data_IF_347953618908
#
_entry.id   IF_347953618908
#
_cell.length_a   1.000
_cell.length_b   1.000
_cell.length_c   1.000
_cell.angle_alpha   90.00
_cell.angle_beta   90.00
_cell.angle_gamma   90.00
#
_symmetry.space_group_name_H-M   'P 1'
#
loop_
_entity.id
_entity.type
_entity.pdbx_description
1 polymer ?
#
# COMPACT_ATOMS: atom_id res chain seq x y z
N UNK A 1 3.87 34.11 -11.95
CA UNK A 1 3.95 32.69 -11.72
C UNK A 1 4.47 32.94 -10.41
N UNK A 2 3.36 32.00 -9.87
CA UNK A 2 3.69 31.36 -7.92
C UNK A 2 4.35 29.66 -8.28
N UNK A 3 5.22 29.90 -6.88
CA UNK A 3 5.91 28.51 -7.00
C UNK A 3 5.33 27.40 -7.09
N UNK A 4 3.68 27.00 -6.80
CA UNK A 4 3.18 25.94 -7.20
C UNK A 4 2.64 25.84 -8.26
N UNK A 5 2.29 26.38 -9.60
CA UNK A 5 2.02 26.87 -11.03
C UNK A 5 3.74 25.98 -11.70
N UNK A 6 4.86 27.17 -10.72
CA UNK A 6 5.89 26.60 -11.30
C UNK A 6 7.02 24.75 -11.00
N UNK A 7 6.35 24.57 -9.90
CA UNK A 7 5.86 22.77 -9.78
C UNK A 7 5.38 21.96 -10.66
N UNK A 8 4.28 22.50 -10.55
CA UNK A 8 2.97 21.59 -11.40
C UNK A 8 3.61 21.60 -12.78
N UNK A 9 4.27 22.54 -13.68
CA UNK A 9 4.95 22.69 -14.30
C UNK A 9 6.49 22.20 -14.75
N UNK A 10 7.29 22.04 -13.59
CA UNK A 10 8.33 21.05 -14.08
C UNK A 10 7.77 19.57 -14.20
N UNK A 11 7.05 19.42 -13.04
CA UNK A 11 6.39 17.87 -13.17
C UNK A 11 5.86 17.16 -14.53
N UNK A 12 5.18 18.10 -15.51
CA UNK A 12 4.76 17.89 -16.50
C UNK A 12 6.05 17.93 -17.54
N UNK A 13 7.06 18.93 -17.48
CA UNK A 13 8.24 19.11 -18.50
C UNK A 13 8.46 17.86 -18.78
N UNK A 14 9.05 17.47 -20.28
CA UNK A 14 9.73 16.52 -20.71
C UNK A 14 11.31 16.51 -19.89
N UNK A 15 11.89 17.72 -20.14
CA UNK A 15 13.07 18.01 -19.50
C UNK A 15 13.09 19.27 -18.50
N UNK A 16 13.23 19.10 -17.15
CA UNK A 16 13.27 19.63 -15.87
C UNK A 16 14.91 20.97 -15.96
N UNK A 17 15.13 20.76 -16.33
CA UNK A 17 16.76 21.69 -16.56
C UNK A 17 16.29 23.27 -16.38
N UNK A 18 16.55 23.52 -15.53
CA UNK A 18 16.42 25.23 -15.51
C UNK A 18 16.95 25.84 -16.80
N UNK A 19 18.14 25.77 -17.05
CA UNK A 19 18.67 26.04 -18.15
C UNK A 19 18.37 25.65 -19.74
N UNK A 20 17.61 24.78 -20.11
CA UNK A 20 16.93 24.09 -20.68
C UNK A 20 15.53 24.88 -21.32
N UNK A 21 14.72 25.07 -20.22
CA UNK A 21 13.22 25.22 -20.01
C UNK A 21 12.70 26.03 -21.11
N UNK A 22 12.11 25.93 -22.08
CA UNK A 22 11.75 26.92 -23.18
C UNK A 22 10.34 27.81 -22.67
N UNK A 23 10.06 27.38 -21.52
CA UNK A 23 9.36 29.13 -20.92
C UNK A 23 9.99 29.92 -20.49
N UNK A 24 10.24 30.74 -20.99
CA UNK A 24 10.76 32.39 -20.64
C UNK A 24 10.17 32.72 -19.42
N UNK A 25 8.78 32.55 -18.45
CA UNK A 25 8.06 32.68 -16.99
C UNK A 25 8.57 31.83 -16.53
N UNK A 26 8.59 30.28 -16.96
CA UNK A 26 8.88 29.20 -15.93
C UNK A 26 10.44 29.91 -15.39
N UNK A 27 11.58 29.93 -16.46
CA UNK A 27 12.90 30.13 -16.37
C UNK A 27 13.14 31.15 -15.15
N UNK A 28 12.51 32.59 -16.31
CA UNK A 28 13.06 33.50 -14.89
C UNK A 28 12.31 33.68 -13.39
N UNK A 29 11.37 32.85 -13.09
CA UNK A 29 10.98 32.08 -12.01
C UNK A 29 12.24 31.24 -11.18
N UNK A 30 12.43 29.93 -11.76
CA UNK A 30 13.44 29.30 -11.55
C UNK A 30 15.05 30.32 -11.30
N UNK A 31 15.20 31.27 -11.92
CA UNK A 31 16.03 32.50 -11.57
C UNK A 31 16.17 32.96 -10.25
N UNK A 32 15.23 33.72 -10.37
CA UNK A 32 14.71 34.22 -8.86
C UNK A 32 14.14 33.73 -7.94
N UNK A 33 13.53 32.23 -8.15
CA UNK A 33 13.73 31.40 -6.19
C UNK A 33 13.97 30.36 -6.41
N UNK A 34 14.94 30.32 -4.90
CA UNK A 34 15.81 29.19 -4.84
C UNK A 34 14.80 28.08 -4.39
N UNK A 35 13.76 28.12 -4.24
CA UNK A 35 13.59 26.96 -3.53
C UNK A 35 13.02 26.39 -4.57
N UNK A 36 12.31 26.36 -5.73
CA UNK A 36 11.98 25.92 -6.64
C UNK A 36 12.82 25.65 -7.88
N UNK A 37 14.20 26.28 -7.70
CA UNK A 37 15.69 26.03 -8.19
C UNK A 37 16.16 24.50 -8.09
N UNK A 38 16.04 24.36 -6.44
CA UNK A 38 16.42 23.22 -5.93
C UNK A 38 15.50 22.46 -5.79
N UNK A 39 14.03 22.17 -6.06
CA UNK A 39 13.25 21.25 -6.53
C UNK A 39 13.31 21.17 -7.58
N UNK A 40 13.88 21.80 -8.68
CA UNK A 40 14.27 21.61 -10.32
C UNK A 40 15.51 20.19 -9.81
N UNK A 41 16.57 20.60 -9.49
CA UNK A 41 17.85 19.83 -9.43
C UNK A 41 17.35 18.69 -8.93
N UNK A 42 16.35 18.29 -7.59
CA UNK A 42 16.44 17.39 -7.15
C UNK A 42 15.19 16.69 -8.13
N UNK A 43 14.83 17.17 -8.91
CA UNK A 43 13.90 16.10 -9.82
C UNK A 43 15.03 15.50 -10.97
N UNK A 44 16.06 16.12 -11.57
CA UNK A 44 17.06 15.94 -12.21
C UNK A 44 18.14 14.79 -11.67
N UNK A 45 17.75 14.74 -10.34
CA UNK A 45 18.80 13.94 -9.49
C UNK A 45 17.98 12.47 -9.48
N UNK A 46 16.85 12.76 -9.68
CA UNK A 46 15.64 11.33 -9.66
C UNK A 46 15.77 10.82 -10.78
N UNK A 47 15.50 11.82 -12.00
CA UNK A 47 15.36 11.12 -13.28
C UNK A 47 17.07 10.27 -13.49
N UNK A 48 17.90 10.75 -13.38
CA UNK A 48 19.46 10.73 -13.60
C UNK A 48 19.22 9.16 -13.20
N UNK A 49 18.96 9.09 -11.49
CA UNK A 49 18.94 7.36 -11.22
C UNK A 49 18.26 6.48 -11.71
N UNK A 50 17.12 6.86 -12.33
CA UNK A 50 15.93 6.05 -12.93
C UNK A 50 16.73 5.73 -14.35
N UNK A 51 16.85 6.71 -14.77
CA UNK A 51 17.88 6.35 -16.68
C UNK A 51 19.18 5.74 -16.24
N UNK A 52 19.68 5.75 -15.06
CA UNK A 52 20.44 4.99 -14.93
C UNK A 52 20.75 3.44 -14.66
N UNK A 53 19.15 3.13 -14.02
CA UNK A 53 18.53 1.41 -13.79
C UNK A 53 19.00 0.83 -15.80
N UNK A 54 19.84 -0.12 -15.59
CA UNK A 54 19.79 -0.75 -16.97
C UNK A 54 18.73 -1.11 -17.51
N UNK A 55 18.00 -1.24 -18.58
CA UNK A 55 17.20 -1.56 -19.41
C UNK A 55 17.36 -2.89 -19.14
N UNK A 56 16.10 -3.96 -19.03
CA UNK A 56 15.88 -5.38 -18.77
C UNK A 56 16.18 -6.13 -20.08
N UNK A 57 17.45 -7.10 -20.37
CA UNK A 57 17.64 -7.53 -21.73
C UNK A 57 16.25 -7.78 -22.32
N UNK A 58 15.13 -8.11 -21.98
CA UNK A 58 13.75 -8.64 -22.37
C UNK A 58 13.19 -7.46 -23.14
N UNK A 59 13.21 -5.91 -22.30
CA UNK A 59 12.87 -4.91 -23.50
C UNK A 59 13.35 -4.52 -24.30
N UNK A 60 14.76 -4.34 -24.49
CA UNK A 60 15.21 -4.49 -25.96
C UNK A 60 14.71 -5.21 -27.03
N UNK A 61 14.40 -6.80 -26.55
CA UNK A 61 13.54 -7.58 -27.45
C UNK A 61 12.13 -7.07 -27.95
N UNK A 62 11.53 -6.46 -26.73
CA UNK A 62 10.12 -5.96 -27.08
C UNK A 62 9.98 -4.48 -27.91
N UNK A 63 10.81 -3.62 -27.71
CA UNK A 63 10.89 -2.82 -28.31
C UNK A 63 11.35 -3.05 -29.82
N UNK A 64 12.38 -3.40 -30.33
CA UNK A 64 12.66 -3.70 -31.91
C UNK A 64 11.54 -4.64 -32.40
N UNK A 65 11.00 -5.79 -31.48
CA UNK A 65 9.43 -6.30 -32.01
C UNK A 65 7.96 -5.30 -32.44
N UNK A 66 8.16 -4.21 -31.41
CA UNK A 66 7.34 -3.14 -31.37
C UNK A 66 7.32 -1.85 -32.63
N UNK A 67 8.83 -1.85 -32.85
CA UNK A 67 9.27 -0.72 -33.64
C UNK A 67 9.07 -1.15 -34.85
N UNK A 68 9.46 -2.71 -35.42
CA UNK A 68 9.27 -3.55 -36.45
C UNK A 68 7.63 -3.61 -36.90
N UNK A 69 6.35 -3.42 -35.96
CA UNK A 69 5.35 -3.23 -36.03
C UNK A 69 4.70 -1.63 -36.62
N UNK A 70 5.47 -0.75 -36.14
CA UNK A 70 4.72 0.54 -36.20
C UNK A 70 5.25 1.03 -38.23
N UNK A 71 6.42 0.61 -38.45
CA UNK A 71 7.28 0.91 -39.49
C UNK A 71 7.28 -0.31 -40.58
N UNK A 72 6.16 -0.67 -41.36
CA UNK A 72 6.18 -2.20 -41.73
C UNK A 72 7.09 -2.22 -43.24
N UNK A 73 7.14 -0.86 -43.36
CA UNK A 73 8.27 -0.60 -44.66
C UNK A 73 9.79 -0.56 -45.23
N UNK A 74 10.24 -1.06 -43.60
CA UNK A 74 12.08 -1.31 -43.36
C UNK A 74 12.05 -3.09 -43.65
N UNK A 75 12.19 -2.99 -45.01
CA UNK A 75 12.52 -4.50 -45.08
C UNK A 75 13.31 -5.02 -44.08
N UNK A 76 12.80 -5.99 -42.93
CA UNK A 76 13.34 -7.21 -42.34
C UNK A 76 14.57 -7.63 -42.99
N UNK A 77 15.36 -7.78 -42.82
CA UNK A 77 16.95 -8.51 -43.46
C UNK A 77 16.52 -9.75 -43.46
N UNK A 78 15.75 -10.21 -44.52
CA UNK A 78 15.11 -11.66 -44.79
C UNK A 78 16.27 -12.68 -43.94
N UNK A 79 15.73 -13.15 -43.18
CA UNK A 79 17.16 -14.29 -42.21
C UNK A 79 17.42 -15.14 -43.36
N UNK A 80 18.83 -14.84 -43.05
CA UNK A 80 19.59 -15.82 -44.38
C UNK A 80 19.00 -17.27 -44.06
N UNK A 81 18.60 -17.96 -45.18
CA UNK A 81 17.91 -19.32 -45.52
C UNK A 81 19.25 -20.10 -44.12
N UNK A 82 18.45 -20.44 -43.02
CA UNK A 82 19.10 -21.17 -42.06
C UNK A 82 19.31 -22.85 -43.25
N UNK A 83 20.69 -23.26 -43.42
CA UNK A 83 21.17 -24.34 -43.83
C UNK A 83 19.98 -25.49 -43.31
N UNK A 84 19.42 -25.83 -44.21
CA UNK A 84 17.72 -26.96 -44.07
C UNK A 84 18.78 -28.37 -43.51
N UNK A 85 19.01 -27.88 -42.45
CA UNK A 85 19.41 -29.33 -41.14
C UNK A 85 18.26 -30.34 -41.74
N UNK A 86 18.67 -31.72 -42.32
CA UNK A 86 17.93 -32.39 -42.87
C UNK A 86 16.86 -32.97 -41.87
N UNK A 87 15.81 -32.99 -42.41
CA UNK A 87 14.30 -33.58 -41.42
C UNK A 87 14.74 -35.09 -40.63
N UNK A 88 15.80 -35.53 -41.09
CA UNK A 88 15.57 -36.79 -40.70
C UNK A 88 16.16 -36.85 -38.49
N UNK A 89 16.42 -36.01 -38.54
CA UNK A 89 16.86 -36.09 -36.94
C UNK A 89 15.81 -35.60 -36.06
N UNK A 90 14.61 -34.63 -36.18
CA UNK A 90 14.16 -33.87 -35.85
C UNK A 90 13.12 -34.83 -34.73
N UNK A 91 12.68 -35.67 -34.98
CA UNK A 91 11.59 -36.58 -33.98
C UNK A 91 12.07 -36.89 -32.67
N UNK A 92 13.59 -37.21 -31.87
CA UNK A 92 14.18 -37.44 -31.07
C UNK A 92 13.58 -35.82 -30.36
N UNK A 93 14.04 -35.11 -30.73
CA UNK A 93 13.57 -33.59 -30.25
C UNK A 93 12.51 -32.79 -30.33
N UNK A 94 11.34 -33.66 -30.63
CA UNK A 94 9.93 -33.41 -30.55
C UNK A 94 9.50 -34.14 -29.36
N UNK A 95 10.08 -35.47 -28.76
CA UNK A 95 9.85 -35.64 -27.46
C UNK A 95 10.13 -35.40 -26.28
N UNK A 96 11.32 -34.79 -26.65
CA UNK A 96 12.12 -34.02 -25.47
C UNK A 96 11.59 -32.26 -25.20
N UNK A 97 10.74 -32.01 -25.99
CA UNK A 97 10.05 -30.92 -26.43
C UNK A 97 8.76 -31.16 -25.88
N UNK A 98 8.01 -31.89 -25.74
CA UNK A 98 6.82 -32.60 -25.20
C UNK A 98 6.99 -32.68 -23.60
N UNK A 99 8.27 -33.67 -23.47
CA UNK A 99 8.37 -33.40 -21.95
C UNK A 99 8.17 -32.22 -21.17
N UNK A 100 9.22 -31.43 -21.90
CA UNK A 100 9.17 -29.99 -21.47
C UNK A 100 7.98 -29.10 -21.02
N UNK A 101 7.06 -29.30 -22.16
CA UNK A 101 5.90 -28.89 -21.73
C UNK A 101 5.58 -29.36 -20.68
N UNK A 102 5.13 -30.31 -21.34
CA UNK A 102 4.35 -31.26 -19.67
C UNK A 102 4.87 -31.33 -18.31
N UNK A 103 6.01 -31.10 -18.40
CA UNK A 103 6.80 -31.14 -17.01
C UNK A 103 6.40 -29.83 -16.63
N UNK A 104 6.51 -28.47 -17.25
CA UNK A 104 6.10 -26.85 -16.82
C UNK A 104 4.57 -26.76 -17.00
N UNK A 105 4.19 -27.54 -17.52
CA UNK A 105 2.87 -27.40 -17.51
C UNK A 105 2.24 -28.07 -16.15
N UNK A 106 2.70 -29.50 -15.79
CA UNK A 106 2.80 -29.81 -14.61
C UNK A 106 2.61 -29.28 -13.26
N UNK A 107 4.36 -28.48 -13.00
CA UNK A 107 4.29 -27.53 -12.16
C UNK A 107 3.76 -26.39 -12.04
N UNK A 108 3.63 -25.96 -13.47
CA UNK A 108 2.48 -24.88 -13.36
C UNK A 108 1.17 -24.91 -12.50
N UNK A 109 0.66 -25.77 -13.10
CA UNK A 109 -0.43 -26.50 -12.46
C UNK A 109 -0.44 -26.91 -10.89
N UNK A 110 0.56 -27.42 -10.71
CA UNK A 110 1.46 -27.99 -9.25
C UNK A 110 1.76 -26.90 -8.03
N UNK A 111 1.92 -25.75 -8.94
CA UNK A 111 3.15 -24.68 -8.54
C UNK A 111 1.46 -23.96 -7.49
N UNK A 112 1.18 -23.66 -6.35
CA UNK A 112 -0.14 -23.14 -5.71
C UNK A 112 -0.09 -21.19 -6.11
N UNK A 113 -0.60 -20.93 -7.09
CA UNK A 113 -0.81 -20.27 -7.68
C UNK A 113 -0.77 -19.14 -6.16
N UNK A 114 0.22 -17.86 -6.42
CA UNK A 114 0.04 -16.90 -5.20
C UNK A 114 -1.50 -16.14 -4.70
N UNK A 115 -2.16 -16.94 -4.82
CA UNK A 115 -3.26 -16.31 -4.20
C UNK A 115 -3.32 -15.51 -2.78
N UNK A 116 -2.68 -15.92 -1.93
CA UNK A 116 -2.44 -15.38 -0.74
C UNK A 116 -2.32 -14.19 -0.67
N UNK A 117 -1.97 -13.30 -1.73
CA UNK A 117 -1.77 -11.86 -1.55
C UNK A 117 -2.65 -10.58 -2.06
N UNK A 118 -3.51 -11.50 -2.74
CA UNK A 118 -4.48 -10.52 -3.48
C UNK A 118 -5.88 -10.16 -1.93
N UNK A 119 -5.99 -11.31 -1.42
CA UNK A 119 -7.27 -11.74 -0.63
C UNK A 119 -6.54 -10.81 0.88
N UNK A 120 -5.35 -10.76 1.26
CA UNK A 120 -4.78 -9.51 2.14
C UNK A 120 -5.48 -8.13 2.00
N UNK A 121 -5.12 -7.87 0.57
CA UNK A 121 -4.87 -6.28 -0.32
C UNK A 121 -6.71 -5.66 0.22
N UNK A 122 -7.36 -6.55 0.33
CA UNK A 122 -8.98 -5.70 0.43
C UNK A 122 -9.22 -5.74 1.88
N UNK A 123 -8.39 -5.84 3.11
CA UNK A 123 -8.77 -5.83 4.04
C UNK A 123 -7.48 -4.56 4.46
N UNK A 124 -6.84 -4.13 3.73
CA UNK A 124 -5.77 -3.38 3.98
C UNK A 124 -6.16 -2.39 3.67
N UNK A 125 -6.86 -2.16 2.27
CA UNK A 125 -7.70 -1.80 1.87
C UNK A 125 -8.87 -0.63 2.52
N UNK A 126 -9.71 -1.58 2.83
CA UNK A 126 -10.55 -1.53 4.00
C UNK A 126 -9.99 -0.68 5.38
N UNK A 127 -9.28 -0.79 5.94
CA UNK A 127 -8.85 -0.04 6.84
C UNK A 127 -8.25 1.16 6.36
N UNK A 128 -7.50 1.44 5.23
CA UNK A 128 -7.88 2.80 5.08
C UNK A 128 -8.25 3.60 4.88
N UNK A 129 -9.66 3.04 3.92
CA UNK A 129 -10.71 3.77 3.76
C UNK A 129 -11.27 3.84 5.34
N UNK A 130 -11.21 3.31 6.11
CA UNK A 130 -12.10 3.85 7.43
C UNK A 130 -10.87 4.74 8.12
N UNK A 131 -9.77 4.77 8.04
CA UNK A 131 -8.92 5.65 8.70
C UNK A 131 -9.16 7.08 8.18
N UNK A 132 -9.10 7.36 6.66
CA UNK A 132 -9.53 8.11 5.76
C UNK A 132 -10.80 8.76 5.95
N UNK A 133 -11.58 7.96 6.49
CA UNK A 133 -13.20 8.78 7.12
C UNK A 133 -13.06 9.41 7.99
N UNK A 134 -12.79 9.14 9.28
CA UNK A 134 -12.19 8.96 10.36
C UNK A 134 -11.36 11.08 10.50
N UNK A 135 -10.39 10.48 9.40
CA UNK A 135 -9.76 11.96 8.79
C UNK A 135 -10.13 12.67 8.17
N UNK A 136 -10.80 12.77 8.03
CA UNK A 136 -12.39 14.01 7.24
C UNK A 136 -12.43 14.60 8.33
N UNK A 137 -12.51 16.22 7.50
CA UNK A 137 -12.81 17.44 8.36
C UNK A 137 -14.06 17.77 8.73
N UNK A 138 -14.82 17.23 8.04
CA UNK A 138 -16.23 17.75 8.01
C UNK A 138 -17.46 16.15 7.45
N UNK A 139 -18.53 16.61 8.33
CA UNK A 139 -19.33 14.84 7.65
C UNK A 139 -19.73 15.21 6.89
N UNK A 140 -19.97 16.05 5.24
CA UNK A 140 -20.37 16.06 4.08
C UNK A 140 -19.02 15.49 3.70
N UNK A 141 -18.05 15.83 3.97
CA UNK A 141 -16.77 15.04 3.14
C UNK A 141 -16.75 13.60 3.47
N UNK A 142 -16.66 13.36 5.04
CA UNK A 142 -17.27 12.15 5.17
C UNK A 142 -17.84 10.98 4.27
N UNK A 143 -19.47 11.98 4.28
CA UNK A 143 -20.67 11.03 3.38
C UNK A 143 -20.35 10.80 2.03
N UNK A 144 -19.10 11.65 1.58
CA UNK A 144 -18.74 11.41 0.36
C UNK A 144 -17.71 10.75 0.01
N UNK A 145 -16.68 10.64 0.70
CA UNK A 145 -15.92 9.33 0.79
C UNK A 145 -16.51 8.15 0.93
N UNK A 146 -17.59 8.22 1.59
CA UNK A 146 -18.07 6.57 1.85
C UNK A 146 -19.08 6.56 0.98
N UNK A 147 -20.08 7.23 -0.12
CA UNK A 147 -20.59 6.92 -1.34
C UNK A 147 -20.01 6.60 -2.16
N UNK A 148 -18.30 7.15 -2.32
CA UNK A 148 -17.57 7.15 -3.84
C UNK A 148 -17.00 5.45 -3.55
N UNK A 149 -16.92 5.14 -2.38
CA UNK A 149 -15.43 4.05 -2.04
C UNK A 149 -16.76 2.52 -1.97
N UNK A 150 -18.12 2.75 -0.76
CA UNK A 150 -18.85 2.01 -0.37
C UNK A 150 -19.01 0.37 -1.06
N UNK A 151 -19.77 0.80 -2.19
CA UNK A 151 -20.35 0.08 -3.07
C UNK A 151 -18.98 -0.97 -3.55
N UNK A 152 -17.76 -0.20 -4.45
CA UNK A 152 -17.05 -1.12 -4.98
C UNK A 152 -16.33 -2.19 -3.74
N UNK A 153 -16.18 -1.37 -2.60
CA UNK A 153 -15.73 -2.49 -1.91
C UNK A 153 -16.60 -3.33 -1.27
N UNK A 154 -17.48 -3.27 -0.93
CA UNK A 154 -18.48 -4.19 -1.02
C UNK A 154 -18.91 -5.26 -1.73
N UNK A 155 -18.66 -5.17 -3.33
CA UNK A 155 -18.78 -6.19 -4.51
C UNK A 155 -17.27 -6.77 -3.89
N UNK A 156 -15.92 -6.37 -4.09
CA UNK A 156 -15.19 -6.87 -3.95
C UNK A 156 -14.68 -7.97 -2.86
N UNK A 157 -15.25 -7.40 -1.71
CA UNK A 157 -15.70 -8.16 -0.46
C UNK A 157 -16.40 -9.64 -0.80
N UNK A 158 -17.43 -9.73 -1.51
CA UNK A 158 -18.45 -10.38 -2.12
C UNK A 158 -17.72 -11.55 -2.77
N UNK A 159 -16.70 -10.65 -4.33
CA UNK A 159 -16.35 -11.49 -4.68
C UNK A 159 -15.20 -12.22 -4.85
N UNK A 160 -14.38 -11.57 -3.21
CA UNK A 160 -12.74 -12.30 -3.69
C UNK A 160 -13.39 -13.16 -2.26
N UNK A 161 -12.35 -14.22 -2.71
CA UNK A 161 -12.57 -15.91 -1.64
C UNK A 161 -11.63 -15.82 -0.78
N UNK A 162 -12.08 -14.77 0.43
CA UNK A 162 -11.21 -14.36 1.69
C UNK A 162 -11.91 -15.56 2.58
N UNK A 163 -10.37 -16.24 3.31
CA UNK A 163 -10.89 -16.83 4.32
C UNK A 163 -12.07 -16.58 5.08
N UNK A 164 -12.76 -17.05 5.38
CA UNK A 164 -14.27 -17.03 6.46
C UNK A 164 -13.69 -15.88 8.02
N UNK A 165 -12.63 -15.92 8.77
CA UNK A 165 -12.16 -14.70 9.39
C UNK A 165 -11.72 -13.73 8.84
N UNK A 166 -11.45 -13.66 7.87
CA UNK A 166 -11.07 -12.32 7.16
C UNK A 166 -12.12 -11.88 6.59
N UNK A 167 -13.20 -12.27 5.58
CA UNK A 167 -14.52 -11.83 5.28
C UNK A 167 -14.94 -11.42 6.83
N UNK A 168 -15.20 -12.18 7.64
CA UNK A 168 -15.99 -11.51 8.91
C UNK A 168 -15.56 -10.19 9.41
N UNK A 169 -13.97 -10.05 9.62
CA UNK A 169 -12.95 -8.71 9.45
C UNK A 169 -13.58 -7.84 8.68
N UNK A 170 -13.13 -7.95 7.03
CA UNK A 170 -14.06 -7.27 5.89
C UNK A 170 -14.94 -6.88 6.12
N UNK A 171 -16.38 -7.56 6.47
CA UNK A 171 -17.38 -6.93 6.87
C UNK A 171 -17.65 -6.08 7.83
N UNK A 172 -16.72 -6.30 8.96
CA UNK A 172 -16.71 -5.49 10.15
C UNK A 172 -15.95 -4.35 10.14
N UNK A 173 -15.24 -4.06 8.97
CA UNK A 173 -14.39 -2.86 8.60
C UNK A 173 -16.00 -2.13 7.91
N UNK A 174 -16.53 -2.53 6.77
CA UNK A 174 -17.44 -2.04 5.95
C UNK A 174 -18.81 -1.31 7.15
N UNK A 175 -18.83 -2.37 7.67
CA UNK A 175 -20.38 -1.99 8.89
C UNK A 175 -19.85 -0.46 9.62
N UNK A 176 -18.08 -0.53 9.93
CA UNK A 176 -17.21 0.11 10.97
C UNK A 176 -17.44 1.63 10.11
N UNK A 177 -17.33 1.54 8.55
CA UNK A 177 -17.20 2.88 7.59
C UNK A 177 -18.66 3.50 7.84
N UNK A 178 -19.92 2.59 7.58
CA UNK A 178 -21.08 3.14 7.95
C UNK A 178 -21.03 3.66 8.86
N UNK A 179 -20.80 3.15 10.01
CA UNK A 179 -21.15 4.01 11.51
C UNK A 179 -20.34 5.13 11.30
N UNK A 180 -18.77 5.65 11.24
CA UNK A 180 -18.26 6.64 10.68
C UNK A 180 -18.90 7.52 10.17
N UNK A 181 -20.14 7.59 9.41
CA UNK A 181 -21.00 8.74 8.37
C UNK A 181 -21.81 9.08 9.49
N UNK A 182 -22.18 8.74 10.38
CA UNK A 182 -23.47 9.26 11.63
C UNK A 182 -22.92 9.22 12.55
N UNK A 183 -21.68 9.35 13.17
CA UNK A 183 -20.73 9.48 14.25
C UNK A 183 -19.48 10.32 14.01
N UNK A 184 -19.31 11.80 14.67
CA UNK A 184 -18.84 12.44 14.82
C UNK A 184 -18.10 12.65 16.64
N UNK A 185 -18.01 12.00 17.36
CA UNK A 185 -17.43 12.03 18.57
C UNK A 185 -16.44 11.14 18.63
N UNK A 186 -15.24 12.50 18.90
CA UNK A 186 -13.84 11.14 18.63
C UNK A 186 -13.59 10.29 19.75
N UNK A 187 -14.26 10.71 20.62
CA UNK A 187 -14.41 9.26 21.40
C UNK A 187 -14.79 7.61 21.21
N UNK A 188 -16.13 8.02 20.75
CA UNK A 188 -16.60 6.93 20.33
C UNK A 188 -15.88 6.07 19.36
N UNK A 189 -15.50 7.39 18.26
CA UNK A 189 -14.42 6.60 17.39
C UNK A 189 -13.45 6.09 17.69
N UNK A 190 -12.40 6.07 18.51
CA UNK A 190 -11.96 5.72 18.99
C UNK A 190 -11.78 4.40 19.80
N UNK A 191 -12.35 4.37 20.34
CA UNK A 191 -13.49 2.59 20.91
C UNK A 191 -13.65 1.89 20.22
N UNK A 192 -14.47 2.67 18.64
CA UNK A 192 -14.58 1.34 17.60
C UNK A 192 -13.39 1.19 16.80
N UNK A 193 -12.14 1.99 16.73
CA UNK A 193 -11.26 1.60 16.18
C UNK A 193 -10.52 0.56 17.06
N UNK A 194 -10.41 1.23 18.24
CA UNK A 194 -9.70 0.20 19.98
C UNK A 194 -10.37 -0.99 19.56
N UNK A 195 -11.47 -1.68 19.33
CA UNK A 195 -12.39 -2.71 18.89
C UNK A 195 -11.97 -3.35 18.01
N UNK A 196 -11.65 -2.72 16.61
CA UNK A 196 -11.25 -3.35 15.01
C UNK A 196 -9.27 -3.65 15.68
N UNK A 197 -8.59 -2.84 16.57
CA UNK A 197 -6.91 -3.26 16.76
C UNK A 197 -7.11 -4.48 17.52
N UNK A 198 -8.45 -4.71 18.29
CA UNK A 198 -8.02 -6.10 19.05
C UNK A 198 -8.60 -7.50 17.93
N UNK A 199 -9.20 -7.50 17.20
CA UNK A 199 -9.39 -8.06 16.49
C UNK A 199 -8.11 -7.78 15.64
N UNK A 200 -7.64 -7.21 14.77
CA UNK A 200 -6.91 -7.36 13.99
C UNK A 200 -5.24 -8.39 14.80
N UNK A 201 -5.32 -7.82 16.13
CA UNK A 201 -3.93 -8.51 17.23
C UNK A 201 -4.54 -9.91 17.48
N UNK A 202 -5.69 -10.40 17.54
CA UNK A 202 -6.31 -11.60 17.69
C UNK A 202 -5.91 -12.30 16.15
N UNK A 203 -6.10 -12.16 15.28
CA UNK A 203 -5.90 -12.65 13.39
C UNK A 203 -4.19 -12.48 13.88
N UNK A 204 -3.39 -11.60 13.57
CA UNK A 204 -1.93 -11.57 14.46
C UNK A 204 -1.51 -12.55 15.00
N UNK A 205 -2.40 -13.21 16.33
CA UNK A 205 -1.89 -13.79 17.27
C UNK A 205 -2.15 -15.29 16.57
N UNK A 206 -3.04 -15.75 16.26
CA UNK A 206 -3.47 -17.20 15.33
C UNK A 206 -2.84 -17.43 14.00
N UNK A 207 -2.13 -16.05 13.19
CA UNK A 207 -1.16 -16.87 12.40
C UNK A 207 0.27 -16.54 12.59
N UNK A 208 0.86 -15.79 13.91
CA UNK A 208 2.23 -15.95 14.51
C UNK A 208 2.42 -17.15 14.85
N UNK A 209 1.38 -18.46 15.69
CA UNK A 209 1.75 -19.45 15.99
C UNK A 209 1.63 -20.72 14.53
N UNK A 210 1.10 -20.21 13.34
CA UNK A 210 1.64 -21.21 11.93
C UNK A 210 3.39 -20.62 11.37
N UNK A 211 3.63 -22.35 11.08
CA UNK A 211 5.08 -22.14 10.37
C UNK A 211 5.16 -21.44 9.09
N UNK A 212 4.18 -21.19 8.39
CA UNK A 212 3.85 -20.97 6.86
C UNK A 212 3.28 -19.35 6.53
N UNK A 213 2.92 -19.16 7.94
CA UNK A 213 2.76 -17.94 8.13
C UNK A 213 3.06 -16.51 7.93
N UNK A 214 4.55 -16.31 8.21
CA UNK A 214 5.30 -15.33 7.85
C UNK A 214 4.87 -14.17 7.18
N UNK A 215 4.13 -14.16 5.86
CA UNK A 215 3.72 -12.66 4.95
C UNK A 215 2.15 -12.13 5.72
N UNK A 216 1.48 -13.20 6.01
CA UNK A 216 0.22 -12.46 6.91
C UNK A 216 0.54 -12.72 8.12
N UNK A 217 1.43 -12.77 9.17
CA UNK A 217 1.50 -12.18 10.63
C UNK A 217 2.63 -10.26 9.92
N UNK A 218 3.43 -10.38 9.36
CA UNK A 218 3.73 -9.21 8.61
C UNK A 218 2.32 -8.26 8.51
N UNK A 219 1.41 -8.57 7.91
CA UNK A 219 0.44 -7.96 6.89
C UNK A 219 -0.49 -7.07 8.35
N UNK A 220 -0.79 -8.27 9.02
CA UNK A 220 -2.08 -8.11 10.27
C UNK A 220 -0.80 -7.26 11.40
N UNK A 221 -0.03 -7.11 11.52
CA UNK A 221 1.39 -6.00 12.19
C UNK A 221 1.30 -5.09 11.78
N UNK A 222 1.06 -4.88 10.32
CA UNK A 222 0.83 -3.71 9.69
C UNK A 222 -0.22 -2.68 9.71
N UNK A 223 -1.25 -3.54 9.82
CA UNK A 223 -2.30 -3.03 9.95
C UNK A 223 -3.27 -2.40 11.00
N UNK A 224 -2.22 -3.79 12.21
CA UNK A 224 -2.67 -3.10 13.51
C UNK A 224 -2.00 -1.92 14.00
N UNK A 225 -0.50 -1.82 13.76
CA UNK A 225 -0.51 -0.61 13.85
C UNK A 225 -0.66 0.54 13.45
N UNK A 226 -1.42 0.57 11.74
CA UNK A 226 -2.18 1.58 11.07
C UNK A 226 -3.07 1.95 11.91
N UNK A 227 -4.01 0.98 12.32
CA UNK A 227 -5.38 1.57 13.21
C UNK A 227 -5.42 1.97 14.75
N UNK A 228 -4.06 1.54 15.66
CA UNK A 228 -3.45 2.13 16.49
C UNK A 228 -3.27 3.21 16.37
N UNK A 229 -2.35 3.93 15.34
CA UNK A 229 -1.72 5.17 15.36
C UNK A 229 -2.57 5.76 14.66
N UNK A 230 -3.47 5.37 13.54
CA UNK A 230 -4.21 6.50 12.82
C UNK A 230 -5.46 6.54 13.13
N UNK A 231 -6.14 5.46 13.99
CA UNK A 231 -7.48 5.43 14.06
C UNK A 231 -7.60 5.91 15.24
N UNK A 232 -6.79 5.07 16.82
CA UNK A 232 -6.93 5.33 17.79
C UNK A 232 -5.93 6.25 18.49
N UNK A 233 -5.05 6.27 18.29
CA UNK A 233 -4.40 7.61 19.04
C UNK A 233 -4.47 8.92 18.51
N UNK A 234 -4.70 8.99 17.13
CA UNK A 234 -5.53 9.98 16.55
C UNK A 234 -6.61 10.63 17.40
N UNK A 235 -7.40 9.43 17.51
CA UNK A 235 -8.69 10.35 17.64
C UNK A 235 -8.89 10.28 19.38
N UNK A 236 -7.95 9.88 20.28
CA UNK A 236 -7.83 9.89 21.53
C UNK A 236 -7.05 11.36 21.27
N UNK A 237 -5.99 11.44 20.98
CA UNK A 237 -5.47 13.09 20.77
C UNK A 237 -6.57 14.01 20.53
N UNK A 238 -7.15 13.74 19.62
CA UNK A 238 -8.83 14.90 19.34
C UNK A 238 -9.92 15.05 20.71
N UNK A 239 -10.05 13.88 21.16
CA UNK A 239 -10.88 13.79 22.43
C UNK A 239 -10.30 14.16 23.58
N UNK A 240 -9.04 14.11 24.48
CA UNK A 240 -8.60 14.83 25.42
C UNK A 240 -8.64 16.25 25.28
N UNK A 241 -8.57 16.93 23.99
CA UNK A 241 -8.70 18.60 24.07
C UNK A 241 -10.34 18.95 24.50
N UNK A 242 -11.45 17.97 24.18
CA UNK A 242 -12.81 17.62 24.40
C UNK A 242 -13.09 17.41 25.99
N UNK A 243 -12.62 16.29 26.63
CA UNK A 243 -12.58 15.71 27.78
C UNK A 243 -12.20 16.66 28.76
N UNK A 244 -11.33 17.81 28.64
CA UNK A 244 -11.14 18.72 29.51
C UNK A 244 -12.13 19.10 30.77
N UNK A 245 -13.17 19.17 29.96
CA UNK A 245 -14.43 19.91 30.98
C UNK A 245 -15.55 18.45 31.19
N UNK A 246 -15.46 17.13 30.96
CA UNK A 246 -15.96 16.38 31.70
C UNK A 246 -15.49 15.19 31.64
N UNK A 247 -16.03 14.99 33.18
CA UNK A 247 -15.44 13.67 33.84
C UNK A 247 -15.83 11.99 33.32
N UNK A 248 -16.89 12.06 32.80
CA UNK A 248 -17.04 10.98 32.15
C UNK A 248 -16.30 10.62 30.76
N UNK A 249 -16.11 11.72 29.98
CA UNK A 249 -15.40 11.68 29.01
C UNK A 249 -13.86 11.39 29.24
N UNK A 250 -13.13 11.83 30.60
CA UNK A 250 -11.88 11.15 31.56
C UNK A 250 -12.05 9.69 31.52
N UNK A 251 -12.94 9.40 32.38
CA UNK A 251 -13.07 8.17 32.71
C UNK A 251 -12.91 6.60 31.49
N UNK A 252 -13.70 7.43 30.59
CA UNK A 252 -13.77 6.55 29.01
C UNK A 252 -12.27 6.53 28.65
N UNK A 253 -11.52 7.72 28.55
CA UNK A 253 -10.40 7.93 27.96
C UNK A 253 -9.08 7.00 28.67
N UNK A 254 -9.16 6.96 30.50
CA UNK A 254 -8.78 5.99 30.83
C UNK A 254 -9.16 4.38 30.63
N UNK A 255 -9.97 4.18 30.17
CA UNK A 255 -10.18 3.11 30.09
C UNK A 255 -9.85 2.25 28.86
N UNK A 256 -9.58 3.44 27.64
CA UNK A 256 -8.98 2.91 26.10
C UNK A 256 -7.95 3.18 26.35
N UNK A 257 -6.84 3.86 27.21
CA UNK A 257 -5.13 3.99 27.50
C UNK A 257 -5.20 2.54 28.41
N UNK A 258 -5.81 2.13 29.72
CA UNK A 258 -5.86 0.48 30.05
C UNK A 258 -6.06 -0.36 29.08
N UNK A 259 -6.33 -0.58 28.14
CA UNK A 259 -7.03 -1.60 27.14
C UNK A 259 -5.57 -1.65 26.38
N UNK A 260 -4.86 -0.23 25.56
CA UNK A 260 -4.16 0.08 24.98
C UNK A 260 -2.91 -0.79 25.31
N UNK A 261 -2.81 -0.30 26.65
CA UNK A 261 -1.49 -1.33 27.65
C UNK A 261 -1.58 -2.34 27.49
N UNK A 262 -2.69 -2.91 28.32
CA UNK A 262 -2.85 -4.81 27.89
C UNK A 262 -2.47 -5.04 26.23
N UNK A 263 -3.19 -4.53 25.12
CA UNK A 263 -2.64 -5.05 24.19
C UNK A 263 -1.13 -4.86 23.53
N UNK A 264 -0.34 -4.05 24.45
CA UNK A 264 1.01 -3.83 24.97
C UNK A 264 1.74 -4.51 24.73
N UNK A 265 1.62 -5.74 26.19
CA UNK A 265 1.80 -6.45 27.21
C UNK A 265 1.78 -7.77 26.10
N UNK A 266 0.24 -8.11 25.37
CA UNK A 266 -0.16 -8.95 24.40
C UNK A 266 0.84 -9.06 23.23
N UNK A 267 1.06 -7.83 23.01
CA UNK A 267 2.13 -7.43 21.72
C UNK A 267 3.60 -8.18 22.42
N UNK A 268 4.33 -7.84 22.85
CA UNK A 268 5.35 -8.08 23.59
C UNK A 268 5.54 -9.34 23.84
N UNK A 269 4.50 -10.42 24.18
CA UNK A 269 4.69 -11.69 24.34
C UNK A 269 4.58 -12.11 22.56
N UNK A 270 3.80 -12.06 22.18
CA UNK A 270 3.80 -12.35 20.88
C UNK A 270 4.87 -11.81 19.59
N UNK A 271 5.77 -10.56 20.12
CA UNK A 271 7.18 -10.69 19.27
C UNK A 271 8.21 -11.40 19.05
N UNK A 272 7.72 -12.42 20.21
CA UNK A 272 8.84 -13.51 20.40
C UNK A 272 8.58 -14.32 19.46
N UNK A 273 7.29 -14.92 19.17
CA UNK A 273 7.04 -15.61 18.00
C UNK A 273 6.97 -15.12 16.39
N UNK A 274 6.90 -13.63 16.44
CA UNK A 274 7.03 -13.04 15.25
C UNK A 274 8.04 -13.45 14.24
N UNK A 275 7.76 -13.15 12.88
CA UNK A 275 9.33 -13.03 11.97
C UNK A 275 9.70 -11.43 12.56
N UNK A 276 11.32 -11.84 12.05
CA UNK A 276 12.03 -10.43 12.00
C UNK A 276 11.08 -8.75 11.04
N UNK A 277 10.54 -9.21 9.99
CA UNK A 277 9.74 -8.61 9.48
C UNK A 277 8.61 -7.91 10.17
N UNK A 278 7.84 -8.61 10.98
CA UNK A 278 6.89 -8.47 11.50
C UNK A 278 6.71 -7.44 12.58
N UNK A 279 8.32 -8.33 13.43
CA UNK A 279 8.37 -7.42 14.49
C UNK A 279 8.75 -6.06 14.52
N UNK A 280 9.22 -5.35 13.33
CA UNK A 280 9.17 -4.30 13.13
C UNK A 280 8.18 -3.11 12.81
N UNK A 281 6.71 -4.05 12.46
CA UNK A 281 5.88 -3.47 12.94
C UNK A 281 5.23 -3.15 13.83
N UNK A 282 5.38 -4.05 14.60
CA UNK A 282 4.30 -4.59 16.09
C UNK A 282 5.36 -3.66 17.36
N UNK A 283 6.44 -3.68 17.13
CA UNK A 283 7.62 -2.51 17.99
C UNK A 283 6.39 -1.57 18.44
N UNK A 284 6.39 -1.15 19.93
CA UNK A 284 5.69 -0.11 20.69
C UNK A 284 6.81 1.19 19.91
N UNK A 285 6.33 1.93 18.74
CA UNK A 285 6.83 3.34 18.44
C UNK A 285 7.14 4.22 19.73
N UNK A 286 8.04 4.36 19.63
CA UNK A 286 8.68 5.10 21.44
C UNK A 286 7.33 6.13 21.33
N UNK A 287 6.95 6.33 22.32
CA UNK A 287 5.48 7.28 22.35
C UNK A 287 5.80 8.57 23.09
N UNK A 288 6.32 9.19 21.93
CA UNK A 288 7.11 10.78 22.23
C UNK A 288 6.21 11.19 23.10
N UNK A 289 4.94 10.95 23.11
CA UNK A 289 3.87 11.97 24.00
C UNK A 289 4.04 11.70 25.59
N UNK A 290 4.97 10.79 26.13
CA UNK A 290 4.94 11.03 27.64
C UNK A 290 5.75 12.08 28.35
N UNK A 291 6.26 13.08 27.35
CA UNK A 291 7.43 14.23 27.83
C UNK A 291 6.51 15.47 27.93
N UNK A 292 5.64 15.87 27.78
CA UNK A 292 4.27 17.08 27.83
C UNK A 292 3.57 17.56 29.24
N UNK A 293 3.55 16.37 29.85
CA UNK A 293 3.21 16.75 31.21
C UNK A 293 3.40 17.56 32.43
N UNK A 294 4.75 17.88 32.17
CA UNK A 294 5.97 18.11 33.45
C UNK A 294 5.95 19.39 33.58
N UNK A 295 5.72 20.46 32.51
CA UNK A 295 5.79 21.40 32.58
C UNK A 295 4.24 22.27 32.77
#
# INVERSE_FOLDING_TARGET
>A
MICEQARDWLLRADDPHPDRCPVRVVRAHLQSCGACRQYALDLIRVEGVVRAVPTPAAAHRSQTAFLARLNPTVPVPNPKPMPRRSRAGSWRWVVAASLFVGVATLTFFLTPTRQAHADSEIVEQLVEWNIRLSESKTPAERDRLYQEQSASLRERVQTAKLPERDQALAQQLLDHGAWLTEHDDPLDEAEHFQELADTVLDHLETTAGSSSSGPASETYARLHNKITTHGVNANMTKAERQAQQDEKKKQRLSLIEKRQKKQAEKIAVLAEKLTEAAKKHVKPGRAKHANKAAN
#
